data_IF_362710156892
#
_entry.id   IF_362710156892
#
_cell.length_a   1.000
_cell.length_b   1.000
_cell.length_c   1.000
_cell.angle_alpha   90.00
_cell.angle_beta   90.00
_cell.angle_gamma   90.00
#
_symmetry.space_group_name_H-M   'P 1'
#
loop_
_entity.id
_entity.type
_entity.pdbx_description
1 polymer ?
#
# COMPACT_ATOMS: atom_id res chain seq x y z
N UNK A 1 1.74 -14.19 -7.64
CA UNK A 1 1.97 -12.95 -6.79
C UNK A 1 3.80 -13.34 -6.62
N UNK A 2 4.40 -12.23 -6.64
CA UNK A 2 5.59 -11.81 -6.07
C UNK A 2 5.27 -11.43 -5.07
N UNK A 3 6.08 -11.28 -3.79
CA UNK A 3 6.56 -10.56 -2.79
C UNK A 3 8.23 -9.90 -2.16
N UNK A 4 8.09 -8.76 -2.43
CA UNK A 4 9.03 -7.67 -2.36
C UNK A 4 9.09 -7.58 -0.38
N UNK A 5 10.42 -7.49 -0.09
CA UNK A 5 10.54 -6.89 1.04
C UNK A 5 11.54 -6.05 1.12
N UNK A 6 11.44 -4.47 1.74
CA UNK A 6 12.17 -3.08 2.13
C UNK A 6 12.52 -2.60 0.55
N UNK A 7 13.39 -3.57 0.07
CA UNK A 7 14.25 -2.96 -1.45
C UNK A 7 13.80 -3.40 -2.13
N UNK A 8 13.16 -2.44 -3.12
CA UNK A 8 12.80 -2.31 -4.34
C UNK A 8 13.13 -1.23 -5.19
N UNK A 9 12.76 -0.74 -6.53
CA UNK A 9 13.05 0.11 -7.21
C UNK A 9 11.90 0.56 -8.38
N UNK A 10 11.78 1.52 -9.56
CA UNK A 10 10.80 1.39 -10.12
C UNK A 10 10.86 0.67 -11.28
N UNK A 11 12.06 -0.26 -10.93
CA UNK A 11 12.08 -0.83 -12.60
C UNK A 11 11.76 -2.33 -12.01
N UNK A 12 11.64 -2.71 -11.06
CA UNK A 12 10.82 -4.05 -10.43
C UNK A 12 9.35 -4.02 -11.12
N UNK A 13 8.73 -3.16 -11.66
CA UNK A 13 7.09 -2.87 -11.87
C UNK A 13 7.02 -2.81 -13.40
N UNK A 14 5.80 -3.31 -13.58
CA UNK A 14 5.10 -2.84 -15.38
C UNK A 14 4.16 -2.28 -14.89
N UNK A 15 3.90 -0.66 -15.27
CA UNK A 15 3.01 0.02 -14.88
C UNK A 15 1.97 -0.08 -13.70
N UNK A 16 2.43 -0.25 -12.61
CA UNK A 16 2.17 -0.77 -11.16
C UNK A 16 0.34 0.21 -11.10
N UNK A 17 -0.67 0.19 -10.55
CA UNK A 17 -1.63 -0.08 -10.16
C UNK A 17 -1.26 -0.06 -8.21
N UNK A 18 -1.73 0.60 -7.72
CA UNK A 18 -1.12 0.57 -6.52
C UNK A 18 -2.00 0.66 -5.31
N UNK A 19 -2.35 0.06 -4.47
CA UNK A 19 -3.38 0.47 -3.08
C UNK A 19 -2.50 -0.17 -1.74
N UNK A 20 -2.47 1.03 -0.69
CA UNK A 20 -1.83 1.07 0.00
C UNK A 20 -2.62 1.12 1.81
N UNK A 21 -2.03 0.37 2.50
CA UNK A 21 -2.92 -0.53 3.45
C UNK A 21 -2.31 -1.24 4.74
N UNK A 22 -2.82 -1.51 6.26
CA UNK A 22 -2.64 -2.55 6.41
C UNK A 22 -3.26 -3.72 6.51
N UNK A 23 -4.53 -3.94 5.90
CA UNK A 23 -5.46 -4.42 5.33
C UNK A 23 -5.67 -5.78 6.46
N UNK A 24 -5.37 -5.23 7.92
CA UNK A 24 -6.31 -6.62 8.62
C UNK A 24 -7.11 -6.82 8.37
N UNK A 25 -7.51 -8.02 8.88
CA UNK A 25 -9.28 -8.71 8.84
C UNK A 25 -9.45 -8.75 6.69
N UNK A 26 -8.99 -8.30 6.10
CA UNK A 26 -9.60 -8.16 4.47
C UNK A 26 -10.61 -8.31 4.56
N UNK A 27 -11.38 -7.26 5.15
CA UNK A 27 -12.99 -7.36 5.15
C UNK A 27 -13.89 -7.20 4.07
N UNK A 28 -14.37 -7.00 3.30
CA UNK A 28 -16.01 -6.94 2.29
C UNK A 28 -14.96 -5.49 1.23
N UNK A 29 -14.84 -4.35 2.40
CA UNK A 29 -14.12 -3.04 1.65
C UNK A 29 -13.15 -3.23 1.47
N UNK A 30 -12.04 -3.75 1.86
CA UNK A 30 -10.74 -4.04 1.66
C UNK A 30 -10.74 -4.64 0.24
N UNK A 31 -11.43 -6.05 0.15
CA UNK A 31 -11.57 -6.86 -1.30
C UNK A 31 -12.24 -6.05 -2.25
N UNK A 32 -13.11 -4.96 -1.90
CA UNK A 32 -13.74 -4.19 -2.83
C UNK A 32 -12.03 -2.86 -3.60
N UNK A 33 -11.91 -2.56 -2.47
CA UNK A 33 -10.34 -1.38 -3.46
C UNK A 33 -9.56 -2.52 -3.70
N UNK A 34 -8.81 -4.02 -3.62
CA UNK A 34 -7.84 -5.05 -4.17
C UNK A 34 -8.45 -4.86 -5.36
N UNK A 35 -9.68 -5.65 -5.60
CA UNK A 35 -10.84 -6.40 -6.74
C UNK A 35 -10.62 -5.07 -7.68
N UNK A 36 -10.70 -3.74 -7.38
CA UNK A 36 -10.57 -2.61 -8.16
C UNK A 36 -8.70 -2.00 -8.53
N UNK A 37 -8.48 -2.38 -7.82
CA UNK A 37 -6.75 -2.57 -8.43
C UNK A 37 -6.46 -3.47 -9.17
N UNK A 38 -6.63 -4.51 -9.06
CA UNK A 38 -6.31 -5.86 -9.52
C UNK A 38 -7.16 -5.47 -11.42
N UNK A 39 -8.47 -5.12 -11.17
CA UNK A 39 -9.23 -4.45 -12.57
C UNK A 39 -8.48 -3.96 -13.48
N UNK A 40 -7.70 -2.50 -12.73
CA UNK A 40 -7.51 -1.34 -13.24
C UNK A 40 -6.17 -1.76 -13.48
N UNK A 41 -5.19 -2.36 -12.77
CA UNK A 41 -4.38 -2.94 -13.78
C UNK A 41 -4.19 -3.68 -14.93
N UNK A 42 -4.86 -4.65 -14.91
CA UNK A 42 -5.60 -5.49 -16.11
C UNK A 42 -6.06 -4.64 -17.23
N UNK A 43 -6.75 -3.51 -17.10
CA UNK A 43 -7.26 -2.74 -18.16
C UNK A 43 -6.22 -1.58 -18.60
N UNK A 44 -5.28 -1.33 -17.91
CA UNK A 44 -4.12 -1.02 -18.10
C UNK A 44 -2.85 -1.37 -18.42
N UNK A 45 -2.97 -2.87 -18.93
CA UNK A 45 -2.01 -3.72 -19.58
C UNK A 45 -0.40 -3.76 -18.32
N UNK A 46 -0.63 -3.21 -17.14
CA UNK A 46 -0.03 -3.44 -15.90
C UNK A 46 0.03 -4.24 -14.77
N UNK A 47 0.37 -4.25 -13.98
CA UNK A 47 0.47 -4.85 -12.43
C UNK A 47 -0.78 -4.38 -11.23
N UNK A 48 -0.86 -5.34 -10.32
CA UNK A 48 -1.75 -4.98 -9.40
C UNK A 48 -0.18 -5.34 -8.05
N UNK A 49 -0.66 -4.26 -7.43
CA UNK A 49 0.24 -4.27 -6.22
C UNK A 49 -0.26 -3.68 -4.77
N UNK A 50 -0.03 -4.27 -4.10
CA UNK A 50 -0.57 -4.17 -2.68
C UNK A 50 0.41 -3.80 -2.07
N UNK A 51 0.80 -2.28 -1.60
CA UNK A 51 1.46 -1.99 -0.56
C UNK A 51 1.57 -1.98 0.91
N UNK A 52 1.47 -3.23 1.93
CA UNK A 52 1.11 -3.29 3.07
C UNK A 52 2.53 -3.36 4.38
N UNK A 53 2.45 -3.22 4.85
CA UNK A 53 3.53 -3.51 6.32
C UNK A 53 3.65 -4.98 7.12
N UNK A 54 4.81 -5.16 7.83
CA UNK A 54 4.81 -6.28 8.74
C UNK A 54 6.39 -5.84 9.15
N UNK A 55 6.48 -5.62 10.25
CA UNK A 55 5.38 -5.76 11.28
C UNK A 55 4.19 -5.18 11.15
N UNK A 56 2.51 -5.67 11.66
CA UNK A 56 1.92 -4.81 11.50
C UNK A 56 1.71 -3.52 12.44
N UNK A 57 1.36 -1.94 11.68
CA UNK A 57 1.56 -1.22 12.33
C UNK A 57 1.33 -0.61 13.84
N UNK A 58 0.07 -1.10 13.89
CA UNK A 58 -0.27 -1.21 15.48
C UNK A 58 1.00 -1.77 16.71
N UNK A 59 1.52 -3.10 16.48
CA UNK A 59 2.46 -3.33 17.11
C UNK A 59 3.72 -2.87 17.47
N UNK A 60 3.96 -2.15 16.47
CA UNK A 60 5.53 -0.78 16.74
C UNK A 60 4.65 0.29 17.29
N UNK A 61 3.65 0.78 17.11
CA UNK A 61 2.93 2.58 17.72
C UNK A 61 2.76 1.95 18.86
N UNK A 62 2.40 0.85 19.15
CA UNK A 62 1.38 0.18 20.31
C UNK A 62 2.18 -0.89 21.15
N UNK A 63 3.59 -1.34 21.34
CA UNK A 63 3.90 -2.52 21.50
C UNK A 63 3.12 -3.07 22.74
N UNK A 64 2.77 -2.22 23.71
CA UNK A 64 2.07 -2.66 24.91
C UNK A 64 0.67 -3.14 24.66
N UNK A 65 0.16 -2.69 23.73
CA UNK A 65 -1.11 -3.37 23.36
C UNK A 65 -1.00 -4.63 22.95
N UNK A 66 -1.78 -5.62 23.71
CA UNK A 66 -1.93 -7.15 23.05
C UNK A 66 -3.23 -6.96 21.96
N UNK A 67 -2.86 -6.48 21.08
CA UNK A 67 -3.89 -6.36 19.78
C UNK A 67 -4.03 -7.99 18.87
N UNK A 68 -4.88 -8.32 19.26
CA UNK A 68 -4.67 -9.85 18.12
C UNK A 68 -5.09 -9.33 16.53
N UNK A 69 -4.12 -9.93 16.19
CA UNK A 69 -4.56 -9.47 14.50
C UNK A 69 -5.42 -10.34 13.93
N UNK A 70 -6.52 -10.05 13.30
CA UNK A 70 -7.58 -10.72 12.66
C UNK A 70 -6.88 -11.33 11.08
N UNK A 71 -6.36 -10.82 10.74
CA UNK A 71 -5.46 -12.03 9.57
C UNK A 71 -3.67 -11.91 9.58
N UNK A 72 -3.45 -12.49 10.69
CA UNK A 72 -2.02 -12.67 10.38
C UNK A 72 -1.02 -12.54 9.47
N UNK A 73 0.25 -12.26 9.28
CA UNK A 73 0.76 -12.40 8.33
C UNK A 73 0.87 -13.39 7.13
N UNK A 74 1.11 -14.83 7.36
CA UNK A 74 0.38 -15.85 6.79
C UNK A 74 -0.57 -15.93 6.02
N UNK A 75 -1.68 -15.61 6.61
CA UNK A 75 -3.02 -15.46 6.24
C UNK A 75 -3.58 -14.80 5.31
N UNK A 76 -2.57 -13.45 5.69
CA UNK A 76 -2.91 -12.50 4.58
C UNK A 76 -2.37 -12.48 3.22
N UNK A 77 -1.33 -13.09 3.49
CA UNK A 77 -0.51 -13.55 2.01
C UNK A 77 -1.04 -14.34 1.08
N UNK A 78 -1.94 -15.96 1.97
CA UNK A 78 -2.63 -16.35 1.38
C UNK A 78 -3.84 -15.57 0.82
N UNK A 79 -4.63 -15.13 1.56
CA UNK A 79 -5.80 -14.10 0.47
C UNK A 79 -5.20 -13.36 -0.47
N UNK A 80 -4.43 -12.36 -0.38
CA UNK A 80 -3.94 -11.55 -1.36
C UNK A 80 -3.78 -12.15 -2.54
N UNK A 81 -3.27 -13.66 -2.29
CA UNK A 81 -2.27 -14.55 -3.62
C UNK A 81 -4.26 -15.06 -4.13
N UNK A 82 -4.89 -15.86 -3.79
CA UNK A 82 -6.16 -16.37 -3.58
C UNK A 82 -6.94 -15.14 -4.85
N UNK A 83 -7.05 -14.04 -4.42
CA UNK A 83 -7.49 -12.86 -4.37
C UNK A 83 -6.92 -12.06 -5.92
N UNK A 84 -5.69 -13.27 -6.35
CA UNK A 84 -5.02 -12.75 -7.86
C UNK A 84 -4.36 -11.64 -8.06
N UNK A 85 -3.86 -11.06 -6.34
CA UNK A 85 -2.55 -9.92 -6.70
C UNK A 85 -1.12 -10.48 -7.38
N UNK A 86 -0.84 -9.56 -8.23
CA UNK A 86 0.73 -9.78 -8.82
C UNK A 86 1.19 -9.35 -7.87
N UNK A 87 1.70 -8.43 -7.58
CA UNK A 87 2.57 -8.08 -6.12
C UNK A 87 2.37 -7.28 -4.86
N UNK A 88 2.81 -7.57 -4.42
CA UNK A 88 2.89 -7.62 -2.86
C UNK A 88 3.98 -7.23 -2.09
N UNK A 89 3.81 -5.81 -1.74
CA UNK A 89 5.17 -4.91 -1.05
C UNK A 89 4.57 -5.18 0.73
N UNK A 90 5.68 -5.95 0.89
CA UNK A 90 5.35 -6.18 2.84
C UNK A 90 6.62 -5.16 3.41
N UNK A 91 6.48 -3.57 2.94
CA UNK A 91 7.15 -2.92 3.82
C UNK A 91 7.90 -3.01 5.18
N UNK A 92 9.22 -2.83 5.51
CA UNK A 92 8.93 -3.04 6.86
C UNK A 92 8.47 -2.10 7.68
N UNK A 93 7.85 -1.73 8.74
CA UNK A 93 6.73 -0.86 9.55
C UNK A 93 7.70 -0.01 10.95
N UNK A 94 8.60 0.06 10.89
CA UNK A 94 9.42 0.66 12.21
C UNK A 94 9.54 2.18 12.52
N UNK A 95 9.66 2.25 13.56
CA UNK A 95 10.23 3.54 14.45
C UNK A 95 10.63 4.69 13.51
N UNK A 96 11.22 4.68 12.78
CA UNK A 96 11.64 5.76 11.43
C UNK A 96 10.69 5.74 10.47
N UNK A 97 10.20 5.02 9.89
CA UNK A 97 9.06 5.14 9.13
C UNK A 97 7.53 6.03 9.82
N UNK A 98 7.18 5.58 10.83
CA UNK A 98 6.00 6.35 11.85
C UNK A 98 6.81 7.52 11.63
N UNK A 99 7.65 8.03 11.62
CA UNK A 99 8.51 9.54 11.79
C UNK A 99 8.61 9.81 10.68
N UNK A 100 8.40 9.24 9.53
CA UNK A 100 8.13 10.00 8.50
C UNK A 100 7.00 11.13 8.62
N UNK A 101 7.29 12.15 7.65
CA UNK A 101 5.89 13.15 7.61
C UNK A 101 4.97 12.37 6.32
N UNK A 102 3.98 13.64 5.88
CA UNK A 102 3.13 12.40 4.85
C UNK A 102 3.60 12.49 3.30
N UNK A 103 4.38 13.87 3.53
CA UNK A 103 4.91 14.32 2.14
C UNK A 103 6.32 13.72 1.95
N UNK A 104 6.82 13.31 3.15
CA UNK A 104 7.95 12.46 2.77
C UNK A 104 7.84 11.01 2.24
N UNK A 105 7.08 10.51 2.83
CA UNK A 105 6.03 8.94 2.94
C UNK A 105 5.62 8.95 1.47
N UNK A 106 4.86 9.60 1.02
CA UNK A 106 4.44 10.04 -0.26
C UNK A 106 5.40 10.00 -1.52
N UNK A 107 6.67 10.90 -1.29
CA UNK A 107 7.62 11.04 -2.41
C UNK A 107 8.36 10.35 -2.59
N UNK A 108 9.09 9.92 -0.95
CA UNK A 108 10.60 8.86 -0.83
C UNK A 108 10.03 7.54 -1.09
N UNK A 109 9.14 7.22 -0.65
CA UNK A 109 8.53 5.75 -0.77
C UNK A 109 7.51 5.03 -1.60
N UNK A 110 6.92 6.22 -1.69
CA UNK A 110 5.53 5.28 -3.01
C UNK A 110 6.04 5.86 -4.43
N UNK A 111 6.17 7.20 -4.58
CA UNK A 111 6.35 7.92 -5.85
C UNK A 111 7.65 7.77 -6.36
N UNK A 112 8.64 7.70 -5.51
CA UNK A 112 10.33 7.91 -6.08
C UNK A 112 10.19 6.31 -6.75
N UNK A 113 10.05 5.20 -5.46
CA UNK A 113 10.54 4.10 -5.67
C UNK A 113 9.29 2.91 -6.73
N UNK A 114 8.12 3.65 -6.26
CA UNK A 114 6.88 2.42 -7.14
C UNK A 114 7.01 3.21 -8.80
N UNK A 115 6.95 4.39 -8.67
CA UNK A 115 6.39 5.56 -9.91
C UNK A 115 5.05 4.98 -10.42
N UNK A 116 4.07 4.77 -9.80
CA UNK A 116 2.95 4.33 -9.82
C UNK A 116 2.02 5.05 -10.99
N UNK A 117 1.34 4.25 -11.79
CA UNK A 117 0.51 4.73 -12.46
C UNK A 117 -0.64 4.79 -11.74
N UNK A 118 -1.16 4.40 -11.13
CA UNK A 118 -2.56 5.16 -10.39
C UNK A 118 -2.36 4.07 -8.96
N UNK A 119 -3.00 5.43 -8.13
CA UNK A 119 -3.12 5.10 -6.39
C UNK A 119 -4.45 4.83 -6.09
N UNK A 120 -4.94 3.96 -5.61
CA UNK A 120 -6.40 3.10 -5.47
C UNK A 120 -6.45 3.18 -3.21
N UNK A 121 -7.02 4.08 -3.26
CA UNK A 121 -7.21 3.61 -1.54
C UNK A 121 -8.00 4.04 -1.15
N UNK A 122 -8.61 3.48 0.36
CA UNK A 122 -9.57 4.04 1.00
C UNK A 122 -10.29 5.61 1.47
N UNK A 123 -11.45 5.63 1.27
CA UNK A 123 -11.87 7.02 2.06
C UNK A 123 -11.28 7.37 2.68
N UNK A 124 -11.31 6.62 4.00
CA UNK A 124 -11.02 6.75 5.18
C UNK A 124 -9.50 6.55 5.26
N UNK A 125 -8.48 6.50 4.18
CA UNK A 125 -7.31 6.46 4.38
C UNK A 125 -6.48 7.07 4.85
N UNK A 126 -5.65 7.11 5.79
CA UNK A 126 -4.44 7.66 6.74
C UNK A 126 -3.02 7.68 6.33
N UNK A 127 -2.42 7.76 6.56
CA UNK A 127 -0.95 7.94 6.56
C UNK A 127 0.42 8.82 7.24
N UNK A 128 1.37 8.43 7.12
CA UNK A 128 2.70 9.52 7.90
C UNK A 128 2.24 9.69 9.28
N UNK A 129 3.43 10.47 9.89
CA UNK A 129 3.60 10.59 11.37
C UNK A 129 2.01 11.12 12.02
N UNK A 130 1.45 10.45 12.66
CA UNK A 130 0.10 11.11 13.35
C UNK A 130 -0.87 10.48 12.58
N UNK A 131 -1.00 10.17 11.78
CA UNK A 131 -2.17 10.07 10.53
C UNK A 131 -2.14 11.34 10.11
N UNK A 132 -1.48 11.92 9.94
CA UNK A 132 -1.59 13.65 9.59
C UNK A 132 -1.82 13.92 7.88
N UNK A 133 -1.76 12.18 6.68
CA UNK A 133 -2.26 12.34 5.19
C UNK A 133 -3.19 11.69 5.43
N UNK A 134 -3.74 11.95 3.97
CA UNK A 134 -5.61 11.92 3.71
C UNK A 134 -4.94 11.55 2.14
N UNK A 135 -6.42 10.71 2.36
CA UNK A 135 -6.48 10.58 0.28
C UNK A 135 -6.30 11.69 -0.24
N UNK A 136 -6.77 12.68 0.18
CA UNK A 136 -7.00 13.78 -0.98
C UNK A 136 -5.44 14.45 -0.76
N UNK A 137 -4.45 14.15 0.23
CA UNK A 137 -3.10 14.78 0.15
C UNK A 137 -2.32 13.59 -0.83
N UNK A 138 -2.93 12.54 -1.07
CA UNK A 138 -1.96 11.50 -2.07
C UNK A 138 -2.21 12.07 -3.30
N UNK A 139 -3.60 12.80 -3.79
CA UNK A 139 -3.85 13.25 -5.35
C UNK A 139 -3.19 14.64 -5.01
N UNK A 140 -3.49 15.54 -4.04
CA UNK A 140 -2.51 16.49 -4.51
C UNK A 140 -1.40 16.50 -4.66
N UNK A 141 -0.26 15.68 -3.91
CA UNK A 141 1.15 15.72 -4.14
C UNK A 141 1.47 14.48 -5.05
N UNK A 142 0.73 13.49 -5.86
CA UNK A 142 0.61 13.29 -7.21
C UNK A 142 1.52 14.00 -8.36
N UNK A 143 2.91 13.32 -8.49
CA UNK A 143 4.13 14.29 -9.66
C UNK A 143 3.10 13.87 -10.62
N UNK A 144 3.78 15.35 -11.53
CA UNK A 144 3.14 15.37 -12.86
C UNK A 144 3.17 14.52 -13.78
N UNK A 145 4.00 13.82 -13.63
CA UNK A 145 4.08 12.18 -14.61
C UNK A 145 3.61 11.10 -13.54
N UNK A 146 2.42 11.66 -12.72
CA UNK A 146 1.53 10.49 -12.23
C UNK A 146 0.41 10.67 -12.84
N UNK A 147 -0.25 9.66 -13.53
CA UNK A 147 -1.21 9.48 -14.33
C UNK A 147 -2.38 10.64 -14.44
N UNK A 148 -2.49 11.21 -15.53
CA UNK A 148 -3.50 12.58 -16.03
C UNK A 148 -4.62 11.36 -16.25
N UNK A 149 -5.21 10.77 -15.13
CA UNK A 149 -6.83 10.19 -15.42
C UNK A 149 -7.76 10.94 -15.19
N UNK A 150 -8.71 11.50 -16.03
CA UNK A 150 -9.23 12.43 -16.26
C UNK A 150 -10.11 11.23 -15.76
#
# INVERSE_FOLDING_TARGET
>A
MRILRDTFEASDFHHPVVTIGSYDGLHLGHQAIIKKVIKEAKEKGGESVVFTFEPHPVKVLHPHWDVPLITPYSKKILLLKEMGVDTVINYPFDQRLAKLSPEAFVEEVIYRRLRPLKVIVGYNFTFGRGKGGTAEDLRRWEPPWGSKSK
#
